data_IF_474019587240
#
_entry.id   IF_474019587240
#
_cell.length_a   1.000
_cell.length_b   1.000
_cell.length_c   1.000
_cell.angle_alpha   90.00
_cell.angle_beta   90.00
_cell.angle_gamma   90.00
#
_symmetry.space_group_name_H-M   'P 1'
#
loop_
_entity.id
_entity.type
_entity.pdbx_description
1 polymer ?
#
# COMPACT_ATOMS: atom_id res chain seq x y z
N UNK A 1 63.92 -50.71 3.82
CA UNK A 1 63.73 -50.45 2.44
C UNK A 1 62.46 -50.06 1.49
N UNK A 2 62.58 -49.71 0.45
CA UNK A 2 61.68 -49.22 -0.73
C UNK A 2 60.07 -48.22 -0.44
N UNK A 3 59.59 -47.60 -0.82
CA UNK A 3 60.24 -46.72 -2.09
C UNK A 3 58.58 -45.16 -2.17
N UNK A 4 58.86 -44.50 -3.14
CA UNK A 4 60.29 -44.00 -4.10
C UNK A 4 59.45 -42.91 -4.87
N UNK A 5 59.32 -41.46 -4.72
CA UNK A 5 58.98 -40.60 -5.25
C UNK A 5 57.26 -40.21 -4.87
N UNK A 6 56.70 -39.24 -4.78
CA UNK A 6 56.92 -37.43 -5.56
C UNK A 6 56.03 -37.65 -6.82
N UNK A 7 55.17 -36.85 -6.99
CA UNK A 7 55.14 -35.76 -7.94
C UNK A 7 54.05 -35.19 -7.85
N UNK A 8 54.12 -33.49 -8.46
CA UNK A 8 53.39 -32.08 -8.28
C UNK A 8 52.28 -32.42 -9.61
N UNK A 9 51.46 -32.53 -9.25
CA UNK A 9 50.25 -32.10 -10.51
C UNK A 9 49.26 -31.28 -10.00
N UNK A 10 49.05 -30.24 -11.33
CA UNK A 10 47.91 -29.36 -11.26
C UNK A 10 46.29 -30.22 -10.89
N UNK A 11 45.54 -29.27 -10.21
CA UNK A 11 44.34 -29.38 -10.31
C UNK A 11 43.94 -27.63 -10.55
N UNK A 12 42.94 -27.52 -11.62
CA UNK A 12 42.11 -26.29 -11.72
C UNK A 12 41.21 -26.49 -11.29
N UNK A 13 40.63 -24.79 -11.04
CA UNK A 13 38.92 -24.72 -10.34
C UNK A 13 38.06 -25.17 -11.27
N UNK A 14 37.05 -26.57 -10.60
CA UNK A 14 36.23 -27.05 -10.89
C UNK A 14 35.34 -25.73 -10.74
N UNK A 15 34.39 -26.32 -11.81
CA UNK A 15 33.50 -25.14 -12.70
C UNK A 15 32.45 -24.07 -11.72
N UNK A 16 32.13 -22.95 -12.80
CA UNK A 16 30.51 -22.79 -12.54
C UNK A 16 29.45 -23.51 -12.54
N UNK A 17 28.82 -23.63 -11.54
CA UNK A 17 27.27 -24.67 -11.87
C UNK A 17 26.73 -23.70 -12.26
N UNK A 18 26.40 -23.54 -13.38
CA UNK A 18 25.53 -22.65 -13.82
C UNK A 18 23.57 -23.97 -13.50
N UNK A 19 22.97 -22.86 -12.67
CA UNK A 19 21.86 -23.19 -12.65
C UNK A 19 20.85 -22.65 -13.33
N UNK A 20 20.57 -23.48 -14.64
CA UNK A 20 19.66 -23.06 -15.46
C UNK A 20 18.09 -23.60 -14.94
N UNK A 21 18.15 -23.68 -13.74
CA UNK A 21 16.86 -23.63 -13.16
C UNK A 21 15.90 -22.44 -13.04
N UNK A 22 14.92 -22.17 -13.81
CA UNK A 22 14.07 -21.06 -13.37
C UNK A 22 13.57 -20.60 -12.36
N UNK A 23 13.88 -20.05 -11.75
CA UNK A 23 13.21 -19.15 -10.47
C UNK A 23 11.64 -19.52 -10.69
N UNK A 24 10.55 -20.14 -10.23
CA UNK A 24 9.15 -19.60 -10.57
C UNK A 24 9.53 -18.29 -10.20
N UNK A 25 9.13 -17.64 -11.52
CA UNK A 25 8.90 -15.70 -11.40
C UNK A 25 7.41 -15.68 -10.79
N UNK A 26 7.66 -15.87 -9.81
CA UNK A 26 6.56 -15.00 -9.03
C UNK A 26 6.03 -13.68 -9.79
N UNK A 27 4.74 -13.89 -10.65
CA UNK A 27 4.43 -12.32 -11.35
C UNK A 27 3.40 -11.40 -10.24
N UNK A 28 4.88 -10.63 -9.86
CA UNK A 28 5.01 -9.98 -8.89
C UNK A 28 4.19 -8.61 -9.61
N UNK A 29 2.52 -8.51 -9.57
CA UNK A 29 2.03 -7.68 -9.74
C UNK A 29 2.08 -6.32 -8.93
N UNK A 30 2.81 -5.70 -9.34
CA UNK A 30 2.82 -3.96 -8.99
C UNK A 30 1.70 -3.08 -9.23
N UNK A 31 0.65 -4.04 -8.14
CA UNK A 31 -0.81 -3.19 -7.97
C UNK A 31 -0.26 -1.86 -7.22
N UNK A 32 0.05 -0.81 -7.97
CA UNK A 32 -0.35 0.61 -7.09
C UNK A 32 -1.34 0.72 -5.69
N UNK A 33 -1.35 0.59 -4.80
CA UNK A 33 -2.05 0.94 -3.73
C UNK A 33 -3.21 1.76 -3.62
N UNK A 34 -4.60 1.58 -4.12
CA UNK A 34 -5.31 2.57 -4.26
C UNK A 34 -6.49 2.81 -3.34
N UNK A 35 -6.77 4.13 -3.43
CA UNK A 35 -7.52 4.64 -2.44
C UNK A 35 -8.85 5.38 -2.84
N UNK A 36 -9.60 5.20 -2.50
CA UNK A 36 -11.11 5.74 -2.53
C UNK A 36 -11.18 6.83 -1.23
N UNK A 37 -11.13 8.00 -2.13
CA UNK A 37 -11.97 9.03 -1.67
C UNK A 37 -13.29 9.39 -1.53
N UNK A 38 -13.91 9.39 -0.66
CA UNK A 38 -15.76 9.97 -0.73
C UNK A 38 -15.81 11.11 0.52
N UNK A 39 -15.55 12.06 -0.79
CA UNK A 39 -15.47 13.59 -0.10
C UNK A 39 -16.31 14.67 -0.82
N UNK A 40 -17.63 15.12 0.01
CA UNK A 40 -18.29 16.02 -1.18
C UNK A 40 -18.05 17.11 -1.43
N UNK A 41 -16.93 18.12 -1.06
CA UNK A 41 -16.22 18.91 -1.41
C UNK A 41 -15.76 18.74 -2.41
N UNK A 42 -15.77 18.82 -3.81
CA UNK A 42 -15.00 18.56 -5.11
C UNK A 42 -13.13 19.13 -5.06
N UNK A 43 -13.53 20.40 -4.16
CA UNK A 43 -12.42 21.01 -4.15
C UNK A 43 -11.46 20.54 -3.55
N UNK A 44 -11.85 20.13 -1.86
CA UNK A 44 -10.77 19.40 -0.86
C UNK A 44 -10.74 18.05 -1.43
N UNK A 45 -11.35 17.18 -2.23
CA UNK A 45 -10.95 16.20 -3.04
C UNK A 45 -10.23 16.21 -3.75
N UNK A 46 -10.15 17.11 -4.63
CA UNK A 46 -8.93 17.60 -5.97
C UNK A 46 -7.94 17.92 -5.11
N UNK A 47 -7.78 18.52 -4.00
CA UNK A 47 -6.88 18.69 -3.35
C UNK A 47 -6.03 17.77 -2.99
N UNK A 48 -7.00 16.52 -2.09
CA UNK A 48 -6.24 15.35 -1.44
C UNK A 48 -6.03 14.48 -2.48
N UNK A 49 -6.45 14.20 -3.44
CA UNK A 49 -6.45 13.20 -4.76
C UNK A 49 -4.96 13.76 -5.34
N UNK A 50 -4.64 15.01 -5.72
CA UNK A 50 -3.45 15.86 -6.10
C UNK A 50 -2.04 14.97 -5.36
N UNK A 51 -2.26 15.33 -4.12
CA UNK A 51 -1.44 15.08 -2.86
C UNK A 51 -0.83 13.61 -3.15
N UNK A 52 -2.21 12.56 -3.14
CA UNK A 52 -1.75 10.83 -3.09
C UNK A 52 -1.29 10.29 -4.48
N UNK A 53 -1.78 11.27 -5.44
CA UNK A 53 -1.46 11.05 -7.14
C UNK A 53 0.37 11.28 -6.92
N UNK A 54 0.73 12.51 -6.35
CA UNK A 54 2.11 12.75 -6.03
C UNK A 54 2.95 11.81 -5.03
N UNK A 55 2.05 11.28 -4.35
CA UNK A 55 2.49 10.21 -3.82
C UNK A 55 2.25 8.67 -4.41
N UNK A 56 2.16 8.68 -5.56
CA UNK A 56 2.11 7.45 -6.30
C UNK A 56 1.05 6.58 -5.89
N UNK A 57 -0.62 6.38 -5.42
CA UNK A 57 -1.32 6.39 -4.79
C UNK A 57 -2.32 5.83 -6.39
N UNK A 58 -2.75 5.01 -6.87
CA UNK A 58 -3.61 5.13 -7.80
C UNK A 58 -5.53 5.42 -6.82
N UNK A 59 -5.98 6.94 -7.17
CA UNK A 59 -6.85 7.42 -5.87
C UNK A 59 -8.42 7.58 -6.92
N UNK A 60 -9.18 6.94 -7.13
CA UNK A 60 -10.62 7.27 -7.13
C UNK A 60 -10.94 7.83 -6.09
N UNK A 61 -12.28 9.08 -6.96
CA UNK A 61 -12.95 9.66 -5.89
C UNK A 61 -14.66 9.58 -6.12
N UNK A 62 -15.32 10.39 -5.30
CA UNK A 62 -16.87 10.13 -5.28
C UNK A 62 -17.31 11.17 -4.59
N UNK A 63 -17.90 11.83 -4.93
CA UNK A 63 -18.83 12.96 -4.29
C UNK A 63 -19.98 12.55 -3.30
N UNK A 64 -20.58 11.40 -3.40
CA UNK A 64 -21.84 10.85 -2.77
C UNK A 64 -21.52 9.61 -1.77
N UNK A 65 -22.84 9.72 -0.86
CA UNK A 65 -22.55 8.23 -0.23
C UNK A 65 -23.07 7.27 -0.65
N UNK A 66 -23.89 6.73 -2.21
CA UNK A 66 -24.49 5.64 -2.58
C UNK A 66 -23.28 5.32 -3.57
N UNK A 67 -22.27 5.78 -4.46
CA UNK A 67 -21.69 5.81 -5.08
C UNK A 67 -20.81 5.24 -4.50
N UNK A 68 -20.03 5.93 -3.14
CA UNK A 68 -19.26 5.54 -1.97
C UNK A 68 -19.53 3.78 -1.52
N UNK A 69 -20.75 3.37 -1.60
CA UNK A 69 -20.60 2.94 -0.57
C UNK A 69 -21.40 1.45 -1.53
N UNK A 70 -20.89 1.68 -2.95
CA UNK A 70 -21.17 0.63 -3.84
C UNK A 70 -19.75 0.72 -4.54
N UNK A 71 -18.59 1.76 -4.56
CA UNK A 71 -17.64 1.14 -5.04
C UNK A 71 -16.78 0.69 -4.16
N UNK A 72 -17.11 0.94 -3.18
CA UNK A 72 -16.11 0.73 -1.30
C UNK A 72 -16.59 -1.04 -1.77
N UNK A 73 -17.75 -1.48 -1.16
CA UNK A 73 -18.34 -2.56 -1.81
C UNK A 73 -18.30 -3.67 -2.68
N UNK A 74 -17.79 -3.26 -3.70
CA UNK A 74 -17.92 -3.97 -5.14
C UNK A 74 -16.51 -3.80 -5.50
N UNK A 75 -15.48 -2.95 -5.31
CA UNK A 75 -13.89 -2.95 -5.59
C UNK A 75 -13.38 -2.97 -4.54
N UNK A 76 -11.78 -3.75 -5.33
CA UNK A 76 -11.23 -3.44 -4.38
C UNK A 76 -10.13 -2.11 -4.26
N UNK A 77 -9.90 -1.94 -2.72
CA UNK A 77 -9.32 -0.75 -2.26
C UNK A 77 -8.07 -1.06 -1.56
N UNK A 78 -7.31 -0.63 -1.07
CA UNK A 78 -6.27 -0.61 -0.11
C UNK A 78 -6.53 0.06 0.98
N UNK A 79 -7.25 1.56 0.84
CA UNK A 79 -7.75 2.27 2.21
C UNK A 79 -8.86 2.92 1.49
N UNK A 80 -10.03 3.38 2.08
CA UNK A 80 -10.77 4.31 2.12
C UNK A 80 -10.36 5.36 3.08
N UNK A 81 -10.75 6.74 2.10
CA UNK A 81 -10.94 8.01 3.41
C UNK A 81 -12.45 8.94 2.53
N UNK A 82 -13.22 8.64 4.45
CA UNK A 82 -14.59 9.00 4.13
C UNK A 82 -15.23 9.89 5.04
N UNK A 83 -15.71 11.17 4.28
CA UNK A 83 -16.25 11.99 5.37
C UNK A 83 -17.72 11.45 5.51
N UNK A 84 -17.70 11.43 6.49
CA UNK A 84 -19.40 11.39 7.75
C UNK A 84 -20.41 12.14 6.56
N UNK A 85 -20.20 13.53 6.49
CA UNK A 85 -21.38 14.54 5.98
C UNK A 85 -21.50 14.30 4.55
N UNK A 86 -21.25 13.04 3.35
CA UNK A 86 -21.69 12.61 2.34
C UNK A 86 -22.94 13.19 2.12
N UNK A 87 -23.66 13.41 1.15
CA UNK A 87 -24.87 13.34 0.88
C UNK A 87 -25.52 11.93 -0.24
N UNK A 88 -26.66 11.79 -0.28
CA UNK A 88 -27.74 10.38 -0.48
C UNK A 88 -27.29 9.51 0.98
N UNK A 89 -26.26 9.37 1.32
CA UNK A 89 -26.08 8.18 2.09
C UNK A 89 -24.82 9.30 3.30
N UNK A 90 -25.41 9.33 4.64
CA UNK A 90 -24.56 9.40 5.65
C UNK A 90 -23.07 8.10 6.16
N UNK A 91 -22.19 9.00 6.09
CA UNK A 91 -20.63 8.29 5.91
C UNK A 91 -20.59 7.15 7.40
N UNK A 92 -21.56 7.42 8.45
CA UNK A 92 -21.77 6.43 9.81
C UNK A 92 -22.18 5.06 9.42
N UNK A 93 -23.19 5.52 8.67
CA UNK A 93 -23.92 3.82 7.54
C UNK A 93 -23.55 3.04 6.67
N UNK A 94 -22.39 3.85 5.94
CA UNK A 94 -21.31 3.39 5.24
C UNK A 94 -20.46 2.62 5.60
N UNK A 95 -19.72 3.19 7.16
CA UNK A 95 -18.70 2.50 7.40
C UNK A 95 -19.60 1.27 8.57
N UNK A 96 -20.49 1.26 8.38
CA UNK A 96 -21.12 0.40 9.66
C UNK A 96 -21.54 -1.07 8.65
N UNK A 97 -22.25 -0.48 7.39
CA UNK A 97 -22.53 -1.29 6.20
C UNK A 97 -20.62 -2.32 5.31
N UNK A 98 -19.59 -1.32 5.45
CA UNK A 98 -18.42 -1.90 4.90
C UNK A 98 -18.12 -2.87 6.09
N UNK A 99 -17.66 -2.67 7.25
CA UNK A 99 -17.73 -3.53 8.45
C UNK A 99 -17.79 -4.52 8.14
N UNK A 100 -19.43 -4.86 8.05
CA UNK A 100 -20.08 -6.13 8.13
C UNK A 100 -19.71 -7.03 6.38
N UNK A 101 -18.76 -6.21 5.53
CA UNK A 101 -18.86 -7.22 4.18
C UNK A 101 -17.13 -7.18 3.90
N UNK A 102 -16.40 -5.70 4.47
CA UNK A 102 -15.28 -6.03 3.86
C UNK A 102 -14.35 -5.06 5.17
N UNK A 103 -14.43 -6.58 6.26
CA UNK A 103 -14.24 -6.11 7.31
C UNK A 103 -12.96 -5.27 7.83
N UNK A 104 -11.59 -5.96 6.89
CA UNK A 104 -10.17 -5.42 7.01
C UNK A 104 -9.88 -4.77 5.46
N UNK A 105 -10.81 -3.93 5.01
CA UNK A 105 -10.67 -2.71 4.75
C UNK A 105 -10.19 -1.74 5.69
N UNK A 106 -9.26 -0.54 5.41
CA UNK A 106 -8.62 0.53 6.03
C UNK A 106 -10.21 1.42 5.68
N UNK A 107 -10.53 2.14 6.95
CA UNK A 107 -11.60 3.10 6.60
C UNK A 107 -10.91 4.28 7.72
N UNK A 108 -9.80 5.23 7.24
CA UNK A 108 -10.16 6.76 8.14
C UNK A 108 -10.84 8.04 7.48
N UNK A 109 -11.80 8.17 8.82
CA UNK A 109 -12.48 9.09 8.72
C UNK A 109 -11.82 10.64 8.57
N UNK A 110 -12.29 11.52 7.92
CA UNK A 110 -12.01 12.86 7.34
C UNK A 110 -13.35 13.61 7.26
N UNK A 111 -13.71 14.26 8.37
CA UNK A 111 -14.59 15.05 8.69
C UNK A 111 -14.36 16.09 9.52
N UNK A 112 -15.59 17.67 9.51
CA UNK A 112 -15.69 18.54 10.09
C UNK A 112 -16.49 18.26 11.71
N UNK A 113 -16.49 16.96 12.36
CA UNK A 113 -17.89 16.46 13.03
C UNK A 113 -16.51 16.43 14.32
N UNK A 114 -16.62 17.17 14.94
CA UNK A 114 -14.84 17.60 15.82
C UNK A 114 -15.49 17.30 17.37
N UNK A 115 -16.86 16.96 17.73
CA UNK A 115 -17.08 16.69 19.05
C UNK A 115 -16.09 15.18 19.45
N UNK A 116 -16.08 15.00 20.73
CA UNK A 116 -15.32 13.94 20.98
C UNK A 116 -16.04 12.72 21.14
N UNK A 117 -17.07 12.41 21.32
CA UNK A 117 -18.61 11.76 21.35
C UNK A 117 -18.20 10.88 19.60
N UNK A 118 -18.56 12.11 18.76
CA UNK A 118 -18.53 11.86 17.35
C UNK A 118 -17.42 10.81 16.97
N UNK A 119 -16.44 11.29 17.63
CA UNK A 119 -15.11 10.59 17.35
C UNK A 119 -14.94 9.31 18.13
N UNK A 120 -15.11 8.78 19.53
CA UNK A 120 -15.21 7.61 19.88
C UNK A 120 -16.54 6.91 19.23
N UNK A 121 -17.58 7.69 18.94
CA UNK A 121 -18.62 6.26 17.92
C UNK A 121 -17.99 5.89 16.99
N UNK A 122 -17.49 6.56 16.33
CA UNK A 122 -17.07 6.24 14.81
C UNK A 122 -15.86 5.18 14.68
N UNK A 123 -15.02 5.64 16.05
CA UNK A 123 -13.95 4.02 16.26
C UNK A 123 -14.98 2.92 16.79
N UNK A 124 -15.57 2.94 17.60
CA UNK A 124 -16.48 2.10 17.92
C UNK A 124 -17.11 1.41 17.11
N UNK A 125 -17.61 1.66 16.12
CA UNK A 125 -18.11 1.65 14.70
C UNK A 125 -17.44 0.80 13.70
N UNK A 126 -15.84 1.05 13.90
CA UNK A 126 -14.68 0.22 13.51
C UNK A 126 -13.86 1.29 12.38
N UNK A 127 -14.17 2.54 12.81
CA UNK A 127 -12.78 3.24 11.89
C UNK A 127 -11.67 2.80 12.46
N UNK A 128 -10.45 3.15 11.46
CA UNK A 128 -9.24 2.35 11.66
C UNK A 128 -8.20 3.99 12.36
N UNK A 129 -9.15 4.92 11.66
CA UNK A 129 -8.57 6.46 12.49
C UNK A 129 -9.28 7.06 12.02
N UNK A 130 -9.43 9.02 12.54
CA UNK A 130 -10.13 9.62 12.66
C UNK A 130 -9.36 10.87 12.52
N UNK A 131 -10.12 11.90 11.42
CA UNK A 131 -8.69 13.09 11.56
C UNK A 131 -9.90 14.45 11.41
N UNK A 132 -10.28 15.39 12.04
CA UNK A 132 -10.95 16.44 11.82
C UNK A 132 -10.45 17.78 10.75
N UNK A 133 -10.90 17.98 10.32
CA UNK A 133 -11.28 19.63 9.61
C UNK A 133 -11.22 20.53 10.33
N UNK A 134 -10.31 21.42 10.05
CA UNK A 134 -9.30 21.71 8.86
C UNK A 134 -7.56 20.91 9.24
N UNK A 135 -6.91 20.08 8.89
CA UNK A 135 -6.18 19.26 8.59
C UNK A 135 -4.81 19.72 7.53
N UNK A 136 -3.68 19.24 8.33
CA UNK A 136 -2.04 18.64 7.58
C UNK A 136 -2.13 17.85 5.96
N UNK A 137 -1.94 18.26 4.81
CA UNK A 137 -1.89 17.28 4.27
C UNK A 137 -0.50 15.85 4.41
N UNK A 138 0.52 16.49 5.22
CA UNK A 138 1.86 15.62 5.80
C UNK A 138 1.33 15.06 7.14
N UNK A 139 -0.06 15.40 7.92
CA UNK A 139 -0.25 14.29 9.19
C UNK A 139 -1.21 13.17 8.03
N UNK A 140 -2.46 13.72 7.33
CA UNK A 140 -3.35 12.67 6.31
C UNK A 140 -2.29 12.16 5.52
N UNK A 141 -1.43 12.23 4.92
CA UNK A 141 -0.48 11.21 4.53
C UNK A 141 0.30 10.07 5.40
N UNK A 142 1.03 10.94 6.27
CA UNK A 142 1.33 10.15 7.91
C UNK A 142 0.14 8.67 8.12
N UNK A 143 -0.69 9.57 8.79
CA UNK A 143 -1.94 8.66 8.31
C UNK A 143 -2.52 6.95 7.69
N UNK A 144 -2.42 7.84 6.76
CA UNK A 144 -2.54 6.39 5.30
C UNK A 144 -0.92 5.96 5.28
N UNK A 145 -0.01 6.06 5.38
CA UNK A 145 1.35 5.37 5.58
C UNK A 145 0.85 4.42 6.75
N UNK A 146 0.54 5.02 7.48
CA UNK A 146 0.66 4.17 9.22
C UNK A 146 -0.37 2.98 9.25
N UNK A 147 -2.02 3.20 8.13
CA UNK A 147 -2.88 2.64 8.14
C UNK A 147 -2.58 0.95 6.96
N UNK A 148 -2.22 1.32 5.73
CA UNK A 148 -1.65 0.71 5.37
C UNK A 148 -0.29 -0.29 5.32
N UNK A 149 0.39 0.46 6.40
CA UNK A 149 1.28 -0.57 7.12
C UNK A 149 0.51 -1.83 8.43
N UNK A 150 -0.34 -1.28 8.72
CA UNK A 150 -0.88 -2.24 9.23
C UNK A 150 -1.99 -3.21 8.67
N UNK A 151 -2.37 -2.98 7.63
CA UNK A 151 -3.46 -4.13 7.18
C UNK A 151 -3.31 -4.76 6.34
N UNK A 152 -1.68 -4.79 5.37
CA UNK A 152 -0.92 -5.16 4.64
C UNK A 152 -0.37 -6.71 5.74
N UNK A 153 -0.30 -7.98 5.62
CA UNK A 153 0.28 -8.87 5.69
C UNK A 153 2.24 -8.38 5.71
N UNK A 154 2.82 -8.50 5.62
CA UNK A 154 4.18 -8.13 5.60
C UNK A 154 4.71 -8.83 4.13
N UNK A 155 4.13 -10.24 3.77
CA UNK A 155 4.61 -10.41 2.51
C UNK A 155 4.01 -9.86 1.77
N UNK A 156 2.78 -8.87 1.36
CA UNK A 156 2.14 -7.86 0.70
C UNK A 156 2.65 -6.57 0.27
N UNK A 157 3.20 -6.20 1.86
CA UNK A 157 4.19 -4.48 1.42
C UNK A 157 5.23 -4.91 1.10
N UNK A 158 5.84 -5.90 1.42
CA UNK A 158 7.43 -5.71 1.41
C UNK A 158 7.51 -7.00 0.18
N UNK A 159 7.89 -6.71 -0.87
CA UNK A 159 8.25 -7.72 -2.10
C UNK A 159 9.74 -8.43 -1.65
N UNK A 160 10.02 -9.59 -1.99
CA UNK A 160 11.39 -9.94 -2.16
C UNK A 160 11.37 -10.61 -3.64
N UNK A 161 12.43 -10.98 -3.83
CA UNK A 161 12.95 -11.71 -4.55
C UNK A 161 14.38 -12.06 -4.57
N UNK A 162 15.14 -13.51 -4.41
CA UNK A 162 16.50 -13.09 -3.87
C UNK A 162 16.91 -12.04 -2.57
N UNK A 163 17.97 -11.05 -2.99
CA UNK A 163 18.56 -10.51 -2.22
C UNK A 163 18.10 -8.82 -2.56
N UNK A 164 16.55 -8.98 -3.43
CA UNK A 164 15.68 -7.83 -3.17
C UNK A 164 14.50 -7.62 -2.41
N UNK A 165 14.82 -6.93 -1.91
CA UNK A 165 13.68 -6.34 -1.02
C UNK A 165 13.10 -4.77 -1.44
N UNK A 166 11.72 -4.60 -1.60
CA UNK A 166 10.56 -3.46 -2.15
C UNK A 166 9.60 -3.33 -1.04
N UNK A 167 9.48 -2.40 -0.28
CA UNK A 167 8.64 -2.07 0.75
C UNK A 167 7.79 -1.27 -0.49
N UNK A 168 6.60 -1.62 -0.33
CA UNK A 168 5.12 -0.45 -1.37
C UNK A 168 5.02 1.06 -0.18
N UNK A 169 5.04 0.37 1.02
CA UNK A 169 4.38 1.68 2.15
C UNK A 169 5.45 2.99 1.82
N UNK A 170 6.84 2.24 2.71
CA UNK A 170 7.43 3.16 3.04
C UNK A 170 8.29 3.93 1.39
N UNK A 171 8.29 3.42 0.36
CA UNK A 171 8.38 3.54 -0.81
C UNK A 171 10.50 3.00 -1.15
N UNK A 172 10.90 1.98 -0.19
CA UNK A 172 12.43 1.69 0.32
C UNK A 172 12.69 0.44 -0.55
N UNK A 173 13.95 0.75 -1.53
CA UNK A 173 14.37 -0.55 -2.18
C UNK A 173 15.00 -0.73 -1.38
N UNK A 174 16.03 -2.23 -0.85
CA UNK A 174 17.18 -2.70 -0.75
C UNK A 174 17.45 -4.09 -1.70
N UNK A 175 19.11 -4.07 -1.79
CA UNK A 175 19.51 -5.39 -1.88
C UNK A 175 20.68 -5.60 -1.41
N UNK A 176 20.60 -6.58 -1.20
CA UNK A 176 22.02 -7.45 -0.03
C UNK A 176 21.76 -6.62 1.43
N UNK A 177 20.68 -5.68 1.50
CA UNK A 177 20.65 -5.12 2.90
C UNK A 177 21.32 -3.72 2.80
N UNK A 178 21.49 -3.36 1.36
CA UNK A 178 22.02 -1.60 0.77
C UNK A 178 21.08 -1.34 0.12
N UNK A 179 20.46 0.25 0.84
CA UNK A 179 19.41 0.61 0.18
C UNK A 179 19.99 0.90 -1.07
N UNK A 180 18.81 1.03 -2.03
CA UNK A 180 18.79 1.26 -3.51
C UNK A 180 17.90 2.95 -3.36
N UNK A 181 18.24 3.91 -4.03
CA UNK A 181 17.62 5.09 -4.39
C UNK A 181 16.96 4.74 -5.81
N UNK A 182 15.72 4.89 -5.84
CA UNK A 182 15.00 4.69 -6.98
C UNK A 182 14.27 5.94 -7.13
N UNK A 183 14.10 6.79 -8.50
CA UNK A 183 13.59 8.30 -8.81
C UNK A 183 12.23 8.01 -9.04
N UNK A 184 11.03 8.40 -9.09
CA UNK A 184 9.82 8.39 -8.84
C UNK A 184 9.74 7.83 -10.09
N UNK A 185 10.29 7.60 -11.18
CA UNK A 185 9.71 7.05 -12.51
C UNK A 185 10.01 5.57 -12.17
N UNK A 186 11.29 5.33 -11.50
CA UNK A 186 11.50 3.66 -11.55
C UNK A 186 10.47 2.95 -10.54
N UNK A 187 10.40 3.76 -9.43
CA UNK A 187 9.26 3.35 -8.53
C UNK A 187 7.97 2.72 -8.76
N UNK A 188 7.21 3.71 -10.21
CA UNK A 188 6.33 2.84 -10.58
C UNK A 188 6.22 2.73 -11.69
N UNK A 189 7.31 2.43 -12.58
CA UNK A 189 8.40 1.85 -13.49
C UNK A 189 7.30 0.11 -13.62
N UNK A 190 5.68 -0.01 -14.10
CA UNK A 190 5.80 -1.01 -14.68
C UNK A 190 6.25 -1.52 -15.84
N UNK A 191 7.29 -2.02 -16.29
CA UNK A 191 7.61 -2.75 -17.13
C UNK A 191 8.79 -4.34 -17.28
N UNK A 192 7.45 -5.16 -17.27
CA UNK A 192 7.43 -6.63 -18.17
C UNK A 192 6.84 -6.52 -19.65
N UNK A 193 7.19 -5.88 -20.15
CA UNK A 193 6.47 -6.08 -22.00
C UNK A 193 7.21 -7.60 -22.16
N UNK A 194 6.15 -8.41 -22.51
CA UNK A 194 6.62 -9.96 -23.23
C UNK A 194 5.42 -9.95 -24.25
#
# INVERSE_FOLDING_TARGET
>A
MLNSRAELASMTPEPFVSCSKGLPVLEVKAHLMRVLIAEHDPALASFVRKGLEAEHYAVDVTTDGEQARAMAGELDYDLLMLDLNLPRVDGVTILRHLRTRKPSLPILVLTSRNRVEDRVQCLDLGADDYMGKPFSFAELSARIRALLRRSHLPAAAVLSVADLKIDRVERRVERAGKRIELTSKEFGLRNISR
#
